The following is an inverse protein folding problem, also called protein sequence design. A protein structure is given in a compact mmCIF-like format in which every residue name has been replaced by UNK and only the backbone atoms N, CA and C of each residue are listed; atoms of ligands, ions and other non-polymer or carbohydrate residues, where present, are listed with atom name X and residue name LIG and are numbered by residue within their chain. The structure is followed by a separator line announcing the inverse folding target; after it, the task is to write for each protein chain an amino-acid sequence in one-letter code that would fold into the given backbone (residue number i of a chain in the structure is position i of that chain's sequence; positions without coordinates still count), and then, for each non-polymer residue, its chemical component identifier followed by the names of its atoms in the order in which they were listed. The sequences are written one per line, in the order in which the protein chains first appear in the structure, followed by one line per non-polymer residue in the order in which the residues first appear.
data_IF_998341432688
#
_entry.id   IF_998341432688
#
_cell.length_a   1.000
_cell.length_b   1.000
_cell.length_c   1.000
_cell.angle_alpha   90.00
_cell.angle_beta   90.00
_cell.angle_gamma   90.00
#
_symmetry.space_group_name_H-M   'P 1'
#
loop_
_entity.id
_entity.type
_entity.pdbx_description
1 polymer ?
#
# COMPACT_ATOMS: atom_id res chain seq x y z
N UNK A 1 0.01 -10.02 -4.69
CA UNK A 1 1.10 -10.74 -3.38
C UNK A 1 2.71 -10.71 -3.38
N UNK A 2 2.82 -11.61 -4.24
CA UNK A 2 4.09 -12.07 -4.83
C UNK A 2 5.12 -11.25 -5.15
N UNK A 3 4.54 -10.46 -6.28
CA UNK A 3 5.66 -9.00 -7.16
C UNK A 3 5.77 -8.25 -5.71
N UNK A 4 4.85 -7.64 -4.96
CA UNK A 4 5.41 -6.95 -3.64
C UNK A 4 6.57 -7.84 -2.71
N UNK A 5 6.25 -8.52 -2.79
CA UNK A 5 7.21 -9.35 -1.98
C UNK A 5 8.36 -9.38 -2.36
N UNK A 6 8.56 -9.91 -3.82
CA UNK A 6 9.81 -9.94 -4.25
C UNK A 6 10.28 -8.45 -4.80
N UNK A 7 9.64 -7.52 -4.70
CA UNK A 7 10.15 -6.30 -5.12
C UNK A 7 10.32 -5.45 -4.44
N UNK A 8 10.30 -6.06 -2.57
CA UNK A 8 10.17 -5.16 -1.61
C UNK A 8 9.30 -3.94 -1.99
N UNK A 9 7.85 -4.25 -2.46
CA UNK A 9 7.18 -3.12 -2.79
C UNK A 9 7.55 -1.55 -3.46
N UNK A 10 8.71 -2.17 -4.81
CA UNK A 10 8.83 -0.92 -5.33
C UNK A 10 8.62 -1.19 -6.65
N UNK A 11 7.56 -2.68 -7.34
CA UNK A 11 7.60 -2.33 -7.96
C UNK A 11 6.85 -1.30 -9.12
N UNK A 12 6.76 -0.71 -9.93
CA UNK A 12 6.08 0.59 -10.63
C UNK A 12 4.68 -0.15 -10.77
N UNK A 13 4.26 -1.41 -11.27
CA UNK A 13 2.81 -1.97 -11.66
C UNK A 13 1.94 -1.99 -10.30
N UNK A 14 2.73 -1.54 -8.87
CA UNK A 14 1.80 -1.26 -7.58
C UNK A 14 1.54 -0.12 -7.57
N UNK A 15 1.76 1.01 -8.23
CA UNK A 15 1.70 2.41 -7.75
C UNK A 15 1.88 2.62 -6.49
N UNK A 16 2.80 2.00 -5.80
CA UNK A 16 2.84 2.47 -4.02
C UNK A 16 3.47 4.00 -3.92
N UNK A 17 2.29 4.53 -2.96
CA UNK A 17 2.47 5.88 -2.71
C UNK A 17 2.06 5.86 -1.44
N UNK A 18 2.93 7.14 -0.26
CA UNK A 18 2.34 7.64 0.57
C UNK A 18 0.83 8.12 0.72
N UNK A 19 0.24 7.76 1.62
CA UNK A 19 -1.03 8.73 1.94
C UNK A 19 -1.23 9.49 2.61
N UNK A 20 -1.76 10.71 2.55
CA UNK A 20 -1.71 12.07 2.91
C UNK A 20 -3.33 12.36 4.04
N UNK A 21 -2.66 13.60 4.77
CA UNK A 21 -3.99 13.91 5.47
C UNK A 21 -3.78 13.13 7.06
N UNK A 22 -4.54 12.55 7.94
CA UNK A 22 -4.66 11.73 8.78
C UNK A 22 -3.73 10.40 8.35
N UNK A 23 -3.79 9.87 7.65
CA UNK A 23 -3.09 8.80 7.69
C UNK A 23 -1.40 8.62 7.06
N UNK A 24 -1.09 9.88 6.93
CA UNK A 24 0.46 10.48 6.43
C UNK A 24 1.48 9.36 6.73
N UNK A 25 1.44 8.74 8.26
CA UNK A 25 2.19 7.30 7.95
C UNK A 25 1.92 6.35 7.24
N UNK A 26 0.75 6.05 6.76
CA UNK A 26 0.67 5.08 5.58
C UNK A 26 0.60 4.92 4.47
N UNK A 27 1.01 3.95 3.56
CA UNK A 27 1.55 3.82 2.12
C UNK A 27 0.29 3.12 1.86
N UNK A 28 -0.13 2.93 0.72
CA UNK A 28 -1.12 2.38 -0.37
C UNK A 28 -0.22 2.16 -1.98
N UNK A 29 -0.65 0.80 -1.79
CA UNK A 29 -0.50 -0.06 -3.67
C UNK A 29 -1.70 -0.18 -4.52
N UNK A 30 -2.05 -0.28 -5.40
CA UNK A 30 -2.90 -0.69 -5.87
C UNK A 30 -3.48 -2.11 -6.60
N UNK A 31 -4.40 -2.45 -6.14
CA UNK A 31 -4.63 -4.33 -6.61
C UNK A 31 -5.27 -4.23 -7.99
N UNK A 32 -5.97 -3.20 -8.44
CA UNK A 32 -6.66 -2.90 -9.55
C UNK A 32 -7.19 -1.31 -9.86
N UNK A 33 -7.73 -1.03 -10.52
CA UNK A 33 -8.27 0.35 -10.92
C UNK A 33 -8.86 0.64 -9.56
N UNK A 34 -9.80 0.18 -8.97
CA UNK A 34 -10.58 0.50 -7.95
C UNK A 34 -10.14 0.36 -6.76
N UNK A 35 -9.68 -0.70 -6.60
CA UNK A 35 -9.17 -0.88 -5.28
C UNK A 35 -7.33 -0.54 -4.92
N UNK A 36 -7.54 -0.34 -3.10
CA UNK A 36 -6.15 -0.30 -2.46
C UNK A 36 -6.13 -1.28 -1.85
N UNK A 37 -4.75 -1.42 -1.30
CA UNK A 37 -4.27 -1.92 0.25
C UNK A 37 -3.55 -0.79 0.93
N UNK A 38 -3.86 -0.85 2.02
CA UNK A 38 -3.15 0.34 2.70
C UNK A 38 -2.11 -0.22 3.73
N UNK A 39 -1.07 -0.35 3.97
CA UNK A 39 -0.08 -0.44 4.95
C UNK A 39 0.84 0.24 5.67
N UNK A 40 1.46 -0.39 6.36
CA UNK A 40 2.75 0.33 7.05
C UNK A 40 4.36 -0.30 7.26
N UNK A 41 5.27 0.16 7.00
CA UNK A 41 6.57 -0.51 6.96
C UNK A 41 6.99 -0.63 8.49
N UNK A 42 6.88 -2.34 8.80
CA UNK A 42 7.76 -2.29 10.39
C UNK A 42 9.22 -2.98 10.20
N UNK A 43 9.71 -2.75 11.20
CA UNK A 43 10.96 -3.84 11.05
C UNK A 43 11.04 -5.26 10.69
N UNK A 44 12.76 -5.44 9.75
CA UNK A 44 12.65 -6.18 9.35
C UNK A 44 11.95 -7.12 8.38
N UNK A 45 11.97 -6.15 7.52
CA UNK A 45 11.20 -6.40 5.94
C UNK A 45 10.13 -6.94 6.23
N UNK A 46 8.79 -6.33 6.88
CA UNK A 46 7.57 -6.41 7.61
C UNK A 46 6.89 -5.61 6.96
N UNK A 47 5.48 -6.04 6.76
CA UNK A 47 4.64 -4.71 6.51
C UNK A 47 3.11 -5.53 7.40
N UNK A 48 2.16 -4.15 7.72
CA UNK A 48 1.33 -4.54 8.51
C UNK A 48 0.15 -4.22 7.69
N UNK A 49 -0.63 -4.91 6.75
CA UNK A 49 -1.99 -4.61 5.89
C UNK A 49 -2.55 -3.95 7.11
N UNK A 50 -3.73 -2.23 6.89
CA UNK A 50 -4.28 -1.86 7.75
C UNK A 50 -5.50 -1.83 7.31
N UNK A 51 -5.47 -1.79 5.89
CA UNK A 51 -7.06 -1.66 5.16
C UNK A 51 -7.29 -2.10 4.28
N UNK A 52 -8.22 -2.27 3.39
CA UNK A 52 -8.51 -2.82 1.90
C UNK A 52 -9.97 -1.74 1.79
N UNK A 53 -9.65 -1.13 0.56
CA UNK A 53 -10.74 -0.11 0.14
C UNK A 53 -10.29 0.31 -0.83
N UNK A 54 -11.33 1.10 -1.61
CA UNK A 54 -11.80 1.59 -2.99
C UNK A 54 -10.80 3.19 -2.62
N UNK A 55 -10.19 3.73 -4.11
CA UNK A 55 -9.27 4.93 -4.15
C UNK A 55 -10.21 6.05 -3.04
N UNK A 56 -11.26 6.07 -3.46
CA UNK A 56 -12.37 7.17 -2.22
C UNK A 56 -12.12 6.79 -0.65
N UNK A 57 -12.22 5.68 -0.66
CA UNK A 57 -12.03 4.69 0.88
C UNK A 57 -11.06 5.40 1.70
N UNK A 58 -10.06 5.21 0.69
CA UNK A 58 -8.79 5.20 1.19
C UNK A 58 -8.41 6.57 1.49
N UNK A 59 -8.53 7.60 0.73
CA UNK A 59 -8.50 8.53 0.51
C UNK A 59 -9.08 9.92 1.10
#
# INVERSE_FOLDING_TARGET
MKIFKESGGRDPRLDVHKLHGKKKEEWAYSVDRSYRIAFVFLEGNRVLYTNIGTHDELY
#
